data_IF_653680802357
#
_entry.id   IF_653680802357
#
_cell.length_a   1.000
_cell.length_b   1.000
_cell.length_c   1.000
_cell.angle_alpha   90.00
_cell.angle_beta   90.00
_cell.angle_gamma   90.00
#
_symmetry.space_group_name_H-M   'P 1'
#
loop_
_entity.id
_entity.type
_entity.pdbx_description
1 polymer ?
#
# COMPACT_ATOMS: atom_id res chain seq x y z
N UNK A 1 -55.39 -2.07 20.61
CA UNK A 1 -54.64 -2.64 19.52
C UNK A 1 -52.92 -2.24 20.53
N UNK A 2 -52.79 -3.70 20.65
CA UNK A 2 -51.38 -4.36 21.52
C UNK A 2 -50.17 -3.93 20.54
N UNK A 3 -49.36 -2.90 20.00
CA UNK A 3 -47.85 -3.09 19.26
C UNK A 3 -47.16 -4.19 20.37
N UNK A 4 -47.29 -5.13 19.76
CA UNK A 4 -46.32 -6.31 19.35
C UNK A 4 -44.95 -5.96 19.81
N UNK A 5 -44.07 -4.84 20.51
CA UNK A 5 -42.39 -5.22 20.08
C UNK A 5 -41.73 -6.10 19.46
N UNK A 6 -41.30 -6.66 18.49
CA UNK A 6 -40.34 -7.84 17.92
C UNK A 6 -39.00 -7.93 18.43
N UNK A 7 -38.40 -8.85 18.89
CA UNK A 7 -37.41 -9.04 19.15
C UNK A 7 -36.22 -8.93 18.29
N UNK A 8 -36.80 -7.82 16.83
CA UNK A 8 -35.49 -7.70 16.08
C UNK A 8 -33.90 -7.16 16.35
N UNK A 9 -34.12 -6.56 17.63
CA UNK A 9 -32.71 -5.60 17.74
C UNK A 9 -31.48 -6.14 18.33
N UNK A 10 -31.01 -7.35 18.32
CA UNK A 10 -29.91 -8.04 19.25
C UNK A 10 -29.55 -8.76 17.83
N UNK A 11 -30.22 -9.36 16.97
CA UNK A 11 -29.49 -9.91 15.88
C UNK A 11 -29.06 -8.97 14.82
N UNK A 12 -29.69 -8.18 14.74
CA UNK A 12 -29.11 -7.62 13.14
C UNK A 12 -27.60 -6.51 13.33
N UNK A 13 -27.42 -6.12 14.99
CA UNK A 13 -26.52 -5.52 15.56
C UNK A 13 -24.90 -6.57 15.56
N UNK A 14 -25.56 -7.57 16.11
CA UNK A 14 -24.41 -8.96 16.64
C UNK A 14 -23.88 -9.19 14.88
N UNK A 15 -24.54 -9.03 13.98
CA UNK A 15 -24.43 -8.96 12.02
C UNK A 15 -23.96 -8.25 11.95
N UNK A 16 -23.93 -6.81 12.25
CA UNK A 16 -23.17 -5.51 12.16
C UNK A 16 -21.86 -5.76 12.72
N UNK A 17 -21.57 -5.83 13.88
CA UNK A 17 -20.14 -6.08 14.43
C UNK A 17 -19.28 -7.29 14.30
N UNK A 18 -19.92 -8.65 14.03
CA UNK A 18 -19.17 -9.50 13.04
C UNK A 18 -18.66 -8.72 11.78
N UNK A 19 -19.72 -8.31 10.86
CA UNK A 19 -18.95 -7.74 9.31
C UNK A 19 -18.05 -6.57 9.42
N UNK A 20 -18.00 -5.82 10.13
CA UNK A 20 -16.99 -5.13 10.95
C UNK A 20 -15.60 -5.71 11.56
N UNK A 21 -15.63 -6.39 12.29
CA UNK A 21 -14.74 -7.07 12.86
C UNK A 21 -14.17 -8.21 11.52
N UNK A 22 -14.51 -8.69 10.41
CA UNK A 22 -14.31 -9.14 9.29
C UNK A 22 -13.44 -8.56 8.83
N UNK A 23 -14.13 -7.21 8.11
CA UNK A 23 -13.99 -6.50 6.73
C UNK A 23 -12.20 -5.65 8.02
N UNK A 24 -12.01 -5.56 8.92
CA UNK A 24 -10.85 -5.11 9.46
C UNK A 24 -9.78 -6.01 9.80
N UNK A 25 -10.40 -6.83 9.80
CA UNK A 25 -9.72 -8.26 9.53
C UNK A 25 -8.58 -8.35 8.33
N UNK A 26 -9.47 -8.23 6.95
CA UNK A 26 -9.38 -8.54 5.85
C UNK A 26 -8.49 -7.48 5.29
N UNK A 27 -8.96 -6.28 5.78
CA UNK A 27 -7.95 -5.04 5.24
C UNK A 27 -6.61 -5.12 6.01
N UNK A 28 -6.40 -5.52 7.64
CA UNK A 28 -5.06 -5.66 7.57
C UNK A 28 -4.15 -6.59 6.53
N UNK A 29 -4.97 -7.42 5.97
CA UNK A 29 -4.49 -8.80 5.56
C UNK A 29 -4.21 -8.47 3.84
N UNK A 30 -4.61 -7.89 3.22
CA UNK A 30 -4.62 -6.78 2.38
C UNK A 30 -3.83 -5.76 2.47
N UNK A 31 -3.41 -4.72 3.48
CA UNK A 31 -2.80 -3.94 3.55
C UNK A 31 -0.88 -4.48 3.50
N UNK A 32 -1.29 -5.92 3.98
CA UNK A 32 0.06 -6.35 4.29
C UNK A 32 0.84 -7.03 3.13
N UNK A 33 0.13 -7.35 2.17
CA UNK A 33 0.48 -8.19 0.57
C UNK A 33 1.51 -7.03 0.29
N UNK A 34 1.93 -5.49 -0.11
CA UNK A 34 3.05 -5.44 -0.26
C UNK A 34 4.51 -5.67 0.44
N UNK A 35 4.37 -6.26 1.43
CA UNK A 35 5.58 -6.93 2.27
C UNK A 35 5.40 -7.92 2.01
N UNK A 36 5.14 -8.47 0.38
CA UNK A 36 5.39 -9.75 0.52
C UNK A 36 6.75 -9.69 -0.90
N UNK A 37 7.01 -10.84 -1.56
CA UNK A 37 7.83 -11.25 -2.20
C UNK A 37 6.74 -11.14 -3.87
N UNK A 38 6.81 -10.15 -4.91
CA UNK A 38 6.08 -10.21 -5.96
C UNK A 38 5.48 -11.27 -6.89
N UNK A 39 6.20 -12.54 -6.55
CA UNK A 39 5.89 -14.28 -6.82
C UNK A 39 4.81 -14.50 -5.92
N UNK A 40 4.68 -14.19 -4.57
CA UNK A 40 3.82 -14.90 -3.91
C UNK A 40 2.71 -14.28 -3.69
N UNK A 41 2.59 -12.88 -4.41
CA UNK A 41 1.63 -11.80 -3.81
C UNK A 41 0.36 -12.71 -4.14
N UNK A 42 0.05 -12.89 -5.36
CA UNK A 42 -0.82 -13.76 -5.90
C UNK A 42 -1.90 -15.05 -5.50
N UNK A 43 -0.82 -15.69 -4.60
CA UNK A 43 -0.94 -16.99 -4.38
C UNK A 43 -1.52 -16.68 -2.57
N UNK A 44 -0.43 -15.69 -2.07
CA UNK A 44 -1.54 -15.30 -0.52
C UNK A 44 -2.86 -14.50 -0.71
N UNK A 45 -2.85 -13.91 -1.54
CA UNK A 45 -4.20 -12.82 -2.08
C UNK A 45 -5.49 -14.05 -2.28
N UNK A 46 -5.27 -15.24 -3.10
CA UNK A 46 -6.32 -16.30 -3.33
C UNK A 46 -6.32 -17.01 -2.37
N UNK A 47 -5.50 -17.19 -1.16
CA UNK A 47 -5.74 -17.85 0.21
C UNK A 47 -6.27 -17.16 0.77
N UNK A 48 -6.15 -15.67 1.09
CA UNK A 48 -7.10 -14.65 1.62
C UNK A 48 -8.74 -15.00 1.15
N UNK A 49 -8.57 -14.92 -0.17
CA UNK A 49 -9.97 -15.02 -0.21
C UNK A 49 -10.80 -16.13 -0.07
N UNK A 50 -10.06 -17.43 -0.19
CA UNK A 50 -10.48 -18.72 0.28
C UNK A 50 -11.10 -18.75 1.93
N UNK A 51 -10.25 -18.27 2.51
CA UNK A 51 -10.28 -18.33 4.25
C UNK A 51 -11.12 -17.29 4.20
N UNK A 52 -11.59 -15.94 3.55
CA UNK A 52 -12.41 -15.06 4.25
C UNK A 52 -14.12 -15.74 4.14
N UNK A 53 -14.20 -16.69 3.52
CA UNK A 53 -15.60 -17.14 2.94
C UNK A 53 -16.11 -16.27 2.49
N UNK A 54 -17.44 -17.00 1.65
CA UNK A 54 -18.56 -16.28 0.88
C UNK A 54 -19.25 -15.83 1.24
N UNK A 55 -19.74 -14.61 1.84
CA UNK A 55 -21.35 -14.36 2.50
C UNK A 55 -21.50 -12.82 2.42
N UNK A 56 -20.47 -12.11 2.01
CA UNK A 56 -20.77 -10.76 2.77
C UNK A 56 -20.41 -9.71 1.42
N UNK A 57 -22.03 -8.96 0.82
CA UNK A 57 -21.27 -8.43 -0.59
C UNK A 57 -20.43 -7.47 -0.73
N UNK A 58 -20.26 -6.61 0.74
CA UNK A 58 -19.16 -5.77 0.37
C UNK A 58 -17.43 -6.20 0.53
N UNK A 59 -16.92 -7.28 1.22
CA UNK A 59 -16.34 -8.04 1.08
C UNK A 59 -16.01 -8.48 -0.14
N UNK A 60 -16.80 -9.42 -0.88
CA UNK A 60 -16.79 -9.65 -2.46
C UNK A 60 -16.52 -8.43 -3.11
N UNK A 61 -17.19 -7.45 -3.48
CA UNK A 61 -16.71 -5.72 -4.36
C UNK A 61 -14.85 -5.67 -4.05
N UNK A 62 -14.99 -5.80 -2.69
CA UNK A 62 -13.60 -5.14 -2.13
C UNK A 62 -12.45 -6.66 -2.68
N UNK A 63 -12.75 -7.59 -2.60
CA UNK A 63 -11.69 -8.64 -3.11
C UNK A 63 -11.76 -8.24 -4.45
N UNK A 64 -12.89 -7.99 -5.63
CA UNK A 64 -13.00 -7.88 -7.05
C UNK A 64 -12.33 -6.84 -7.19
N UNK A 65 -12.42 -6.08 -6.70
CA UNK A 65 -12.00 -4.31 -7.22
C UNK A 65 -9.97 -4.71 -6.48
N UNK A 66 -9.80 -5.81 -5.70
CA UNK A 66 -8.38 -5.64 -5.42
C UNK A 66 -7.47 -6.77 -6.33
N UNK A 67 -8.47 -7.31 -6.74
CA UNK A 67 -7.84 -8.60 -7.93
C UNK A 67 -7.59 -7.50 -8.79
N UNK A 68 -8.89 -6.76 -9.78
CA UNK A 68 -8.87 -6.30 -11.23
C UNK A 68 -8.05 -5.26 -10.95
N UNK A 69 -7.34 -4.30 -9.54
CA UNK A 69 -6.59 -3.02 -9.75
C UNK A 69 -5.47 -3.77 -9.82
N UNK A 70 -5.03 -4.18 -8.81
CA UNK A 70 -3.79 -4.59 -7.99
C UNK A 70 -2.71 -6.02 -8.11
N UNK A 71 -3.48 -7.05 -8.44
CA UNK A 71 -2.80 -8.67 -8.17
C UNK A 71 -2.71 -8.88 -9.66
N UNK A 72 -3.78 -8.49 -11.11
CA UNK A 72 -4.30 -9.06 -12.14
C UNK A 72 -3.90 -8.04 -13.48
N UNK A 73 -3.66 -6.97 -12.72
CA UNK A 73 -3.74 -5.60 -13.18
C UNK A 73 -2.56 -5.55 -14.18
N UNK A 74 -2.04 -4.66 -15.81
CA UNK A 74 -0.99 -4.94 -16.23
C UNK A 74 -0.85 -3.24 -16.04
N UNK A 75 -1.67 -2.55 -15.57
CA UNK A 75 -1.24 -1.01 -15.11
C UNK A 75 -0.71 -0.74 -13.78
N UNK A 76 -1.16 -1.58 -13.05
CA UNK A 76 -0.10 -1.40 -11.40
C UNK A 76 0.40 -2.87 -11.06
N UNK A 77 1.22 -3.55 -11.93
CA UNK A 77 1.64 -4.58 -11.97
C UNK A 77 2.09 -5.08 -10.17
N UNK A 78 2.13 -6.10 -9.15
CA UNK A 78 2.53 -6.43 -8.19
C UNK A 78 4.57 -5.62 -8.22
N UNK A 79 5.13 -5.71 -9.25
CA UNK A 79 6.58 -5.28 -8.60
C UNK A 79 6.26 -3.59 -9.28
N UNK A 80 5.50 -3.26 -9.57
CA UNK A 80 5.57 -1.82 -9.21
C UNK A 80 5.15 -1.21 -7.95
N UNK A 81 4.74 -2.09 -7.21
CA UNK A 81 3.95 -1.31 -5.93
C UNK A 81 4.40 -2.20 -4.36
N UNK A 82 4.66 -3.73 -4.96
CA UNK A 82 5.85 -4.33 -3.69
C UNK A 82 6.72 -3.92 -3.42
N UNK A 83 7.11 -3.65 -1.87
CA UNK A 83 7.93 -3.20 -1.13
C UNK A 83 9.10 -3.67 -0.68
N UNK A 84 8.88 -5.25 -0.67
CA UNK A 84 9.92 -6.32 -0.57
C UNK A 84 11.42 -5.95 -0.47
N UNK A 85 12.46 -6.19 0.31
CA UNK A 85 13.66 -5.55 0.49
C UNK A 85 13.93 -4.51 0.11
N UNK A 86 13.02 -3.29 -0.18
CA UNK A 86 13.12 -2.00 0.00
C UNK A 86 13.52 -1.48 1.04
N UNK A 87 14.53 -0.56 1.20
CA UNK A 87 14.54 0.50 2.32
C UNK A 87 13.17 1.63 2.42
N UNK A 88 12.51 1.15 3.03
CA UNK A 88 11.32 1.79 3.21
C UNK A 88 11.29 3.27 3.43
N UNK A 89 10.51 4.72 2.57
CA UNK A 89 10.37 5.86 2.67
C UNK A 89 9.58 6.35 1.29
N UNK A 90 9.12 5.37 0.86
CA UNK A 90 8.03 6.02 -0.29
C UNK A 90 7.35 7.29 -0.46
N UNK A 91 6.68 7.36 1.26
CA UNK A 91 5.40 8.56 1.93
C UNK A 91 6.37 10.10 0.82
N UNK A 92 7.21 10.04 1.93
CA UNK A 92 8.81 11.31 2.33
C UNK A 92 9.03 11.68 0.66
N UNK A 93 9.66 10.46 0.33
CA UNK A 93 10.06 11.03 -1.12
C UNK A 93 8.93 11.43 -1.93
N UNK A 94 7.61 11.19 -2.11
CA UNK A 94 6.34 11.44 -2.82
C UNK A 94 5.90 13.05 -2.26
N UNK A 95 5.78 12.98 -1.09
CA UNK A 95 5.47 13.88 -0.33
C UNK A 95 6.53 15.52 -0.88
N UNK A 96 7.96 15.22 -0.38
CA UNK A 96 9.37 16.12 -0.96
C UNK A 96 8.90 16.44 -2.52
N UNK A 97 9.07 15.89 -3.46
CA UNK A 97 8.47 15.92 -4.92
C UNK A 97 7.64 16.92 -5.29
N UNK A 98 5.99 16.50 -4.34
CA UNK A 98 5.19 17.17 -4.18
C UNK A 98 5.26 18.72 -3.74
N UNK A 99 5.94 18.70 -2.13
CA UNK A 99 6.16 20.29 -1.65
C UNK A 99 7.61 21.21 -3.10
N UNK A 100 8.31 20.08 -3.61
CA UNK A 100 9.58 20.81 -4.84
C UNK A 100 8.78 21.93 -5.67
N UNK A 101 7.82 20.99 -6.28
CA UNK A 101 7.11 21.26 -7.23
C UNK A 101 5.60 22.20 -6.95
N UNK A 102 5.18 22.21 -5.97
CA UNK A 102 4.50 23.52 -5.27
C UNK A 102 5.21 24.64 -4.73
N UNK A 103 6.12 24.35 -4.56
CA UNK A 103 7.34 25.29 -4.05
C UNK A 103 7.64 26.19 -5.23
N UNK A 104 8.18 25.68 -6.40
CA UNK A 104 8.85 25.75 -7.78
C UNK A 104 7.37 26.47 -8.63
N UNK A 105 6.70 25.87 -8.49
CA UNK A 105 5.06 26.57 -9.13
C UNK A 105 4.74 27.89 -8.62
N UNK A 106 4.70 28.46 -7.14
CA UNK A 106 4.56 29.37 -6.77
C UNK A 106 3.01 29.96 -6.94
N UNK A 107 2.14 28.80 -7.41
CA UNK A 107 1.26 29.54 -7.44
C UNK A 107 -0.23 28.40 -7.12
N UNK A 108 -0.90 28.72 -6.71
CA UNK A 108 -2.07 27.09 -6.17
C UNK A 108 -2.80 26.68 -7.88
N UNK A 109 -2.73 27.47 -8.84
CA UNK A 109 -2.99 26.93 -10.31
C UNK A 109 -2.38 26.87 -11.11
N UNK A 110 -1.57 25.95 -11.58
CA UNK A 110 -0.52 25.66 -12.49
C UNK A 110 -0.68 25.66 -14.03
N UNK A 111 -0.75 26.43 -14.99
CA UNK A 111 -1.51 26.21 -16.62
C UNK A 111 -0.14 25.31 -17.26
N UNK A 112 -0.78 24.03 -17.81
CA UNK A 112 -0.10 22.85 -18.37
C UNK A 112 0.63 22.92 -18.92
N UNK A 113 0.89 23.53 -19.39
CA UNK A 113 2.78 24.18 -20.08
C UNK A 113 3.73 24.47 -19.14
N UNK A 114 3.49 24.57 -18.02
CA UNK A 114 4.15 25.41 -16.49
C UNK A 114 4.47 23.77 -15.90
N UNK A 115 3.31 23.42 -15.59
CA UNK A 115 3.74 21.98 -15.40
C UNK A 115 4.44 21.26 -15.98
N UNK A 116 4.06 20.84 -17.50
CA UNK A 116 5.06 20.21 -17.85
C UNK A 116 6.45 20.23 -17.89
N UNK A 117 6.87 21.76 -18.08
CA UNK A 117 8.42 22.47 -17.80
C UNK A 117 8.80 21.99 -16.58
N UNK A 118 7.86 21.95 -15.50
CA UNK A 118 8.64 21.82 -14.10
C UNK A 118 8.75 20.47 -13.95
N UNK A 119 7.97 18.82 -14.25
CA UNK A 119 7.71 17.81 -14.16
C UNK A 119 9.34 17.24 -15.22
N UNK A 120 9.57 17.83 -16.38
CA UNK A 120 10.56 17.68 -16.74
C UNK A 120 11.82 17.94 -16.66
N UNK A 121 11.78 19.14 -15.58
CA UNK A 121 12.86 19.36 -14.68
C UNK A 121 13.51 18.49 -13.30
N UNK A 122 12.40 18.28 -12.70
CA UNK A 122 12.38 17.75 -11.81
C UNK A 122 12.63 15.80 -12.09
N UNK A 123 12.19 15.12 -13.22
CA UNK A 123 12.49 13.80 -13.95
C UNK A 123 14.52 13.82 -14.03
N UNK A 124 14.75 15.17 -14.68
CA UNK A 124 16.28 15.50 -14.72
C UNK A 124 16.88 15.12 -13.23
N UNK A 125 16.62 15.76 -12.22
CA UNK A 125 16.56 15.31 -10.88
C UNK A 125 17.23 14.03 -10.67
N UNK A 126 15.74 13.34 -10.96
CA UNK A 126 15.47 12.09 -10.49
C UNK A 126 16.84 11.30 -11.32
N UNK A 127 16.89 11.51 -12.62
CA UNK A 127 18.25 10.36 -13.11
C UNK A 127 19.63 11.09 -12.04
N UNK A 128 19.93 11.94 -12.11
CA UNK A 128 20.90 12.34 -10.62
C UNK A 128 21.05 11.58 -9.68
N UNK A 129 19.88 11.26 -9.09
CA UNK A 129 19.72 10.56 -8.13
C UNK A 129 20.20 9.45 -8.27
N UNK A 130 19.50 8.47 -8.88
CA UNK A 130 19.60 7.30 -9.81
C UNK A 130 21.14 6.93 -9.86
N UNK A 131 21.73 7.68 -10.77
CA UNK A 131 23.15 7.76 -10.52
C UNK A 131 24.55 7.79 -9.74
N UNK A 132 23.82 8.73 -8.63
CA UNK A 132 24.48 8.92 -7.43
C UNK A 132 24.35 7.76 -6.76
N UNK A 133 23.39 6.78 -6.60
CA UNK A 133 22.84 5.33 -6.23
C UNK A 133 23.54 4.32 -6.97
N UNK A 134 23.63 4.27 -7.90
CA UNK A 134 25.03 3.42 -8.81
C UNK A 134 26.00 3.63 -8.76
N UNK A 135 26.48 4.70 -7.85
CA UNK A 135 28.06 5.13 -7.61
C UNK A 135 28.34 5.08 -6.44
N UNK A 136 27.14 4.07 -5.48
CA UNK A 136 27.51 4.45 -3.86
C UNK A 136 28.13 5.34 -3.04
N UNK A 137 27.58 6.89 -3.57
CA UNK A 137 27.80 8.10 -3.30
C UNK A 137 26.63 8.73 -2.52
N UNK A 138 25.66 7.60 -2.33
CA UNK A 138 24.40 8.43 -1.31
C UNK A 138 24.61 7.92 -0.27
N UNK A 139 25.23 8.51 0.76
CA UNK A 139 24.83 8.01 2.45
C UNK A 139 23.68 9.07 2.85
N UNK A 140 22.57 8.15 2.63
CA UNK A 140 21.45 9.21 2.90
C UNK A 140 21.65 8.99 4.65
N UNK A 141 21.95 10.02 5.36
CA UNK A 141 21.58 10.04 6.68
C UNK A 141 20.04 9.87 7.08
N UNK A 142 19.90 8.74 7.62
CA UNK A 142 18.32 8.28 8.36
C UNK A 142 18.34 8.86 9.98
N UNK A 143 17.54 8.69 10.33
CA UNK A 143 17.05 8.71 11.54
C UNK A 143 17.32 7.43 12.35
N UNK A 144 18.14 7.55 13.48
CA UNK A 144 18.09 6.17 14.30
C UNK A 144 16.67 5.23 14.42
N UNK A 145 15.35 6.46 14.44
CA UNK A 145 14.29 5.81 14.77
C UNK A 145 13.57 4.96 13.41
N UNK A 146 13.72 5.15 12.40
CA UNK A 146 13.45 4.77 10.75
C UNK A 146 14.61 3.35 10.61
N UNK A 147 15.90 3.51 10.85
CA UNK A 147 16.64 2.65 10.81
C UNK A 147 16.29 1.49 11.96
N UNK A 148 15.73 1.61 12.99
CA UNK A 148 15.31 0.52 14.36
C UNK A 148 14.03 -0.11 13.19
N UNK A 149 12.58 0.51 12.89
CA UNK A 149 11.47 0.17 12.20
C UNK A 149 12.68 -0.95 11.02
N UNK A 150 12.62 -0.24 9.89
CA UNK A 150 13.23 -1.06 9.20
C UNK A 150 14.09 -2.14 9.06
N UNK A 151 15.15 -1.79 10.05
CA UNK A 151 16.21 -3.44 10.86
C UNK A 151 15.82 -4.71 10.75
N UNK A 152 14.64 -4.38 11.44
CA UNK A 152 13.46 -5.04 12.01
C UNK A 152 12.63 -5.89 11.15
N UNK A 153 12.37 -5.09 10.02
CA UNK A 153 12.01 -5.38 9.25
C UNK A 153 12.43 -6.60 7.92
N UNK A 154 13.61 -6.06 7.68
CA UNK A 154 14.46 -6.24 6.83
C UNK A 154 15.13 -8.08 7.39
N UNK A 155 14.94 -8.01 8.92
CA UNK A 155 15.35 -9.25 9.59
C UNK A 155 14.46 -10.48 9.47
N UNK A 156 13.09 -10.21 9.52
CA UNK A 156 11.65 -10.53 9.30
C UNK A 156 11.73 -10.82 7.45
N UNK A 157 12.18 -9.78 6.56
CA UNK A 157 12.66 -10.42 4.82
C UNK A 157 13.57 -11.63 4.92
N UNK A 158 14.61 -11.14 5.27
CA UNK A 158 15.48 -12.82 5.31
C UNK A 158 15.24 -13.73 6.12
N UNK A 159 14.35 -13.88 6.99
CA UNK A 159 13.56 -15.39 7.63
C UNK A 159 13.00 -15.65 6.78
N UNK A 160 12.09 -14.70 6.10
CA UNK A 160 11.03 -15.30 4.89
C UNK A 160 11.85 -15.79 3.60
N UNK A 161 13.07 -15.39 3.41
CA UNK A 161 13.64 -15.57 2.46
C UNK A 161 14.25 -17.18 2.43
N UNK A 162 14.84 -17.20 3.32
CA UNK A 162 15.24 -18.17 3.90
C UNK A 162 14.47 -19.76 4.39
N UNK A 163 13.11 -19.05 4.28
CA UNK A 163 12.45 -20.51 4.28
C UNK A 163 12.20 -20.84 5.76
N UNK A 164 12.59 -20.12 6.74
CA UNK A 164 12.44 -20.10 8.24
C UNK A 164 11.61 -20.04 8.93
N UNK A 165 10.30 -19.13 8.00
CA UNK A 165 9.10 -18.90 8.25
C UNK A 165 8.22 -18.73 6.93
#
# INVERSE_FOLDING_TARGET
MSKRKGPGGSDENNNAEFVDFLMDMICRKLMALPFLLQEHITAVFETIVSQAGVGVPAINNLFEYMRNTWVVSQLFPPHGWSVFGHSLRTNNDCEGWHYRLNHRGKRAKLPFYLLVHLLHKEARIVNIQVTMVYLEDLTRDQRRAAVNITSRLEKLWAEYSSGSR
#
